data_IF_561421230217
#
_entry.id   IF_561421230217
#
_cell.length_a   1.000
_cell.length_b   1.000
_cell.length_c   1.000
_cell.angle_alpha   90.00
_cell.angle_beta   90.00
_cell.angle_gamma   90.00
#
_symmetry.space_group_name_H-M   'P 1'
#
loop_
_entity.id
_entity.type
_entity.pdbx_description
1 polymer ?
#
# COMPACT_ATOMS: atom_id res chain seq x y z
N UNK A 1 -19.01 -5.90 -10.74
CA UNK A 1 -19.23 -5.72 -9.44
C UNK A 1 -18.02 -4.77 -8.70
N UNK A 2 -18.54 -4.30 -7.55
CA UNK A 2 -17.71 -3.72 -6.84
C UNK A 2 -17.70 -3.14 -5.77
N UNK A 3 -15.93 -3.20 -5.38
CA UNK A 3 -15.79 -3.83 -3.49
C UNK A 3 -15.79 -2.52 -2.93
N UNK A 4 -15.95 -1.84 -1.73
CA UNK A 4 -16.36 -1.10 -1.01
C UNK A 4 -14.38 -0.70 -0.40
N UNK A 5 -13.90 -1.87 -0.63
CA UNK A 5 -12.24 -1.60 -0.09
C UNK A 5 -11.33 -1.94 -0.66
N UNK A 6 -10.43 -1.76 -0.82
CA UNK A 6 -8.81 -2.67 -1.50
C UNK A 6 -7.38 -2.57 -0.56
N UNK A 7 -7.35 -3.62 -0.67
CA UNK A 7 -5.82 -3.62 -0.01
C UNK A 7 -4.76 -3.16 -0.75
N UNK A 8 -3.86 -2.40 -0.66
CA UNK A 8 -2.60 -1.79 -1.01
C UNK A 8 -1.60 -2.70 -0.90
N UNK A 9 -0.90 -3.72 -1.36
CA UNK A 9 0.04 -4.61 -1.39
C UNK A 9 1.55 -3.56 -2.09
N UNK A 10 2.23 -3.13 -1.30
CA UNK A 10 3.42 -2.38 -1.64
C UNK A 10 4.54 -2.99 -1.29
N UNK A 11 5.48 -3.14 -2.36
CA UNK A 11 6.74 -4.32 -1.96
C UNK A 11 7.77 -3.13 -1.90
N UNK A 12 8.42 -2.83 -1.28
CA UNK A 12 9.83 -1.64 -1.01
C UNK A 12 10.98 -2.11 -0.70
N UNK A 13 12.25 -1.56 -1.16
CA UNK A 13 13.40 -2.06 -0.37
C UNK A 13 13.11 -1.43 1.41
N UNK A 14 13.97 -2.51 1.95
CA UNK A 14 13.75 -1.94 3.50
C UNK A 14 14.64 -0.52 3.78
N UNK A 15 13.71 -0.04 4.57
CA UNK A 15 13.75 1.49 4.99
C UNK A 15 12.64 1.98 4.19
N UNK A 16 12.28 1.61 3.56
CA UNK A 16 11.20 3.18 2.77
C UNK A 16 9.67 2.69 3.39
N UNK A 17 9.56 1.99 4.04
CA UNK A 17 8.25 1.79 4.78
C UNK A 17 6.90 3.05 5.30
N UNK A 18 8.31 3.49 6.00
CA UNK A 18 7.29 5.35 6.92
C UNK A 18 7.19 5.68 5.43
N UNK A 19 8.34 6.05 4.38
CA UNK A 19 7.77 7.04 3.18
C UNK A 19 6.56 6.34 3.09
N UNK A 20 6.23 4.82 2.41
CA UNK A 20 5.48 4.57 2.08
C UNK A 20 3.82 4.70 2.75
N UNK A 21 3.62 4.91 4.15
CA UNK A 21 2.39 4.89 5.06
C UNK A 21 2.58 6.64 5.11
N UNK A 22 3.39 7.40 4.73
CA UNK A 22 3.18 8.94 4.94
C UNK A 22 2.31 9.23 3.98
N UNK A 23 3.17 8.50 2.26
CA UNK A 23 2.38 9.19 0.97
C UNK A 23 1.06 8.35 1.03
N UNK A 24 0.95 7.43 1.89
CA UNK A 24 -0.66 6.79 1.98
C UNK A 24 -1.60 7.62 2.85
N UNK A 25 -0.98 7.81 3.62
CA UNK A 25 -1.69 8.76 4.62
C UNK A 25 -1.83 10.18 3.88
N UNK A 26 -1.33 10.51 3.14
CA UNK A 26 -1.57 12.12 2.68
C UNK A 26 -3.13 11.85 1.76
N UNK A 27 -3.40 10.30 1.15
CA UNK A 27 -4.46 10.49 0.42
C UNK A 27 -5.64 9.81 1.22
N UNK A 28 -5.70 9.89 2.79
CA UNK A 28 -6.85 9.40 3.39
C UNK A 28 -6.65 7.83 4.27
N UNK A 29 -5.35 7.56 3.61
CA UNK A 29 -4.90 5.90 4.51
C UNK A 29 -5.67 5.86 6.03
N UNK A 30 -5.87 5.02 6.58
CA UNK A 30 -5.10 5.25 7.81
C UNK A 30 -3.69 4.45 8.14
N UNK A 31 -3.95 3.25 8.83
CA UNK A 31 -2.46 2.58 9.60
C UNK A 31 -2.40 1.26 8.69
N UNK A 32 -1.43 0.81 8.38
CA UNK A 32 -1.03 -0.34 7.63
C UNK A 32 -0.20 -1.03 8.45
N UNK A 33 0.61 -2.70 7.82
CA UNK A 33 0.93 -3.67 8.63
C UNK A 33 1.99 -3.71 7.73
N UNK A 34 3.41 -4.11 8.13
CA UNK A 34 4.81 -4.20 7.47
C UNK A 34 5.20 -5.37 7.77
N UNK A 35 5.54 -5.93 6.54
CA UNK A 35 6.11 -7.67 6.99
C UNK A 35 7.40 -7.41 6.65
N UNK A 36 8.31 -7.95 6.90
CA UNK A 36 9.85 -7.95 6.46
C UNK A 36 9.68 -9.18 5.31
N UNK A 37 10.27 -8.89 4.40
CA UNK A 37 10.21 -10.09 3.41
C UNK A 37 11.45 -9.94 2.36
N UNK A 38 11.88 -11.09 1.91
CA UNK A 38 12.53 -11.02 0.57
C UNK A 38 12.83 -11.43 -0.53
N UNK A 39 13.25 -10.54 -1.69
CA UNK A 39 13.01 -10.22 -2.76
C UNK A 39 13.82 -11.35 -3.24
N UNK A 40 13.56 -11.78 -4.84
CA UNK A 40 14.72 -13.36 -5.17
C UNK A 40 15.12 -11.96 -6.27
N UNK A 41 16.35 -11.79 -6.33
CA UNK A 41 16.98 -11.03 -7.61
C UNK A 41 17.10 -11.51 -8.68
N UNK A 42 17.28 -10.58 -9.58
CA UNK A 42 16.77 -11.08 -11.28
C UNK A 42 18.15 -10.32 -11.83
N UNK A 43 18.98 -11.34 -12.25
CA UNK A 43 20.82 -10.81 -12.39
C UNK A 43 20.30 -9.86 -13.77
N UNK A 44 19.38 -10.70 -14.72
CA UNK A 44 19.46 -10.09 -15.85
C UNK A 44 18.54 -8.88 -15.66
N UNK A 45 17.93 -8.80 -14.51
CA UNK A 45 17.36 -7.10 -14.62
C UNK A 45 18.55 -5.84 -14.13
N UNK A 46 19.12 -6.67 -12.98
CA UNK A 46 20.33 -5.86 -12.23
C UNK A 46 21.31 -5.85 -13.82
N UNK A 47 21.65 -6.25 -14.51
CA UNK A 47 22.41 -5.74 -15.64
C UNK A 47 22.14 -5.13 -16.39
N UNK A 48 20.64 -5.09 -17.01
CA UNK A 48 19.88 -4.56 -18.24
C UNK A 48 19.66 -3.28 -17.57
N UNK A 49 19.39 -3.26 -16.46
CA UNK A 49 18.87 -1.73 -16.11
C UNK A 49 20.28 -0.99 -15.13
N UNK A 50 21.76 -2.20 -15.36
CA UNK A 50 22.38 -1.08 -14.57
C UNK A 50 22.36 -1.06 -12.72
N UNK A 51 21.00 -1.84 -12.01
CA UNK A 51 21.26 -1.32 -10.55
C UNK A 51 21.70 -2.67 -10.01
N UNK A 52 21.25 -1.94 -8.98
CA UNK A 52 21.82 -3.35 -7.67
C UNK A 52 20.40 -3.40 -6.76
N UNK A 53 19.85 -4.76 -7.45
CA UNK A 53 18.71 -4.92 -6.60
C UNK A 53 18.39 -5.46 -5.25
N UNK A 54 18.26 -4.76 -3.82
CA UNK A 54 18.30 -5.12 -2.67
C UNK A 54 17.47 -6.36 -2.12
N UNK A 55 18.01 -7.36 -1.71
CA UNK A 55 17.25 -8.46 -1.90
C UNK A 55 16.13 -8.59 -0.22
N UNK A 56 16.76 -7.19 0.90
CA UNK A 56 15.71 -7.19 1.77
C UNK A 56 14.74 -6.43 1.77
N UNK A 57 13.45 -6.70 1.58
CA UNK A 57 12.59 -6.02 1.49
C UNK A 57 11.77 -5.91 2.42
N UNK A 58 10.59 -4.81 2.37
CA UNK A 58 9.51 -4.57 3.53
C UNK A 58 8.00 -4.60 2.48
N UNK A 59 7.38 -5.28 2.78
CA UNK A 59 6.03 -5.78 2.39
C UNK A 59 5.19 -4.90 3.53
N UNK A 60 4.24 -3.58 2.72
CA UNK A 60 3.31 -2.91 3.24
C UNK A 60 1.71 -2.71 2.66
N UNK A 61 1.13 -3.19 3.99
CA UNK A 61 -0.08 -3.99 3.48
C UNK A 61 -0.90 -2.63 4.45
N UNK A 62 -1.61 -2.10 3.39
CA UNK A 62 -2.57 -1.18 3.86
C UNK A 62 -4.13 -1.09 2.85
N UNK A 63 -5.13 -1.58 3.94
CA UNK A 63 -6.56 -1.19 3.81
C UNK A 63 -6.89 -0.29 3.31
N UNK A 64 -7.87 0.16 2.33
CA UNK A 64 -8.21 1.08 1.94
C UNK A 64 -9.36 1.65 1.38
N UNK A 65 -10.60 2.79 1.40
CA UNK A 65 -11.51 2.78 0.58
C UNK A 65 -11.17 2.91 -0.64
N UNK A 66 -12.20 2.08 -1.40
CA UNK A 66 -12.09 1.61 -3.05
C UNK A 66 -12.19 2.99 -3.46
N UNK A 67 -12.49 4.18 -3.06
CA UNK A 67 -12.18 5.59 -3.37
C UNK A 67 -11.05 6.10 -3.58
N UNK A 68 -10.31 5.94 -3.09
CA UNK A 68 -9.27 6.28 -2.72
C UNK A 68 -7.89 5.67 -2.82
N UNK A 69 -8.06 4.48 -3.70
CA UNK A 69 -7.15 3.59 -4.20
C UNK A 69 -6.60 3.91 -5.17
N UNK A 70 -6.57 4.64 -6.30
CA UNK A 70 -6.24 4.79 -7.26
C UNK A 70 -4.88 5.82 -6.76
N UNK A 71 -5.83 6.82 -5.89
CA UNK A 71 -5.43 8.27 -5.51
C UNK A 71 -3.80 7.64 -4.74
N UNK A 72 -3.69 6.69 -3.90
CA UNK A 72 -2.83 6.12 -3.32
C UNK A 72 -1.61 5.40 -3.93
N UNK A 73 -2.12 4.52 -4.97
CA UNK A 73 -1.42 3.87 -6.08
C UNK A 73 -0.57 5.12 -6.76
N UNK A 74 -1.07 6.41 -7.19
CA UNK A 74 -0.54 7.53 -7.94
C UNK A 74 0.52 7.98 -6.97
N UNK A 75 0.72 8.15 -5.51
CA UNK A 75 1.44 8.67 -4.39
C UNK A 75 2.29 8.11 -4.39
N UNK A 76 2.42 6.69 -4.06
CA UNK A 76 3.17 5.67 -3.97
C UNK A 76 3.74 6.09 -5.47
N UNK A 77 3.84 5.69 -6.32
CA UNK A 77 4.41 5.89 -7.81
C UNK A 77 5.64 7.54 -7.85
N UNK A 78 4.71 8.28 -7.40
CA UNK A 78 5.37 9.40 -7.66
C UNK A 78 6.46 9.95 -5.83
N UNK A 79 6.11 9.59 -5.37
CA UNK A 79 6.47 10.09 -3.82
C UNK A 79 7.56 9.19 -3.42
N UNK A 80 7.09 7.98 -3.50
CA UNK A 80 7.97 6.77 -3.13
C UNK A 80 8.83 6.14 -4.44
N UNK A 81 8.79 7.10 -5.36
CA UNK A 81 9.81 6.57 -6.48
C UNK A 81 9.69 5.34 -6.91
N UNK A 82 8.50 4.63 -7.40
CA UNK A 82 8.00 3.57 -7.57
C UNK A 82 8.31 3.29 -9.40
N UNK A 83 8.57 4.58 -9.73
CA UNK A 83 8.74 4.79 -11.48
C UNK A 83 10.37 4.43 -11.91
N UNK A 84 11.47 4.19 -10.31
CA UNK A 84 12.61 3.75 -11.02
C UNK A 84 12.82 2.54 -10.46
N UNK A 85 13.63 1.64 -11.42
CA UNK A 85 13.53 0.26 -11.25
C UNK A 85 14.28 0.04 -10.29
N UNK A 86 13.89 -1.28 -9.83
CA UNK A 86 14.62 -1.80 -8.19
C UNK A 86 14.04 -1.44 -7.40
N UNK A 87 13.24 0.00 -7.42
CA UNK A 87 12.57 0.38 -6.25
C UNK A 87 11.46 -0.42 -5.33
N UNK A 88 10.40 -0.59 -6.07
CA UNK A 88 9.78 -1.44 -5.52
C UNK A 88 8.34 -1.75 -6.74
N UNK A 89 7.59 -2.17 -6.06
CA UNK A 89 6.34 -2.28 -6.74
C UNK A 89 5.18 -2.14 -5.39
N UNK A 90 4.23 -1.43 -6.33
CA UNK A 90 2.52 -1.48 -5.54
C UNK A 90 1.25 -1.81 -6.44
N UNK A 91 0.71 -2.55 -5.55
CA UNK A 91 -0.82 -3.48 -6.26
C UNK A 91 -1.88 -3.13 -5.68
N UNK A 92 -3.18 -3.20 -6.14
CA UNK A 92 -4.22 -2.98 -4.97
C UNK A 92 -5.42 -4.50 -5.95
N UNK A 93 -5.87 -4.97 -4.90
CA UNK A 93 -6.18 -6.01 -4.60
C UNK A 93 -8.04 -6.03 -4.20
N UNK A 94 -8.73 -5.91 -4.77
CA UNK A 94 -9.86 -5.99 -4.12
C UNK A 94 -10.42 -7.07 -2.80
N UNK A 95 -10.83 -6.32 -2.21
CA UNK A 95 -11.17 -7.13 -0.81
C UNK A 95 -12.99 -7.54 -0.83
N UNK A 96 -13.58 -8.59 -0.43
CA UNK A 96 -14.62 -8.82 -0.90
C UNK A 96 -15.44 -9.22 0.56
N UNK A 97 -14.42 -8.83 1.66
CA UNK A 97 -14.91 -8.85 3.15
C UNK A 97 -14.07 -8.51 4.31
N UNK A 98 -14.22 -7.77 5.09
CA UNK A 98 -13.48 -7.20 6.03
C UNK A 98 -14.07 -6.89 7.53
N UNK A 99 -13.91 -7.59 8.69
CA UNK A 99 -14.48 -7.98 9.74
C UNK A 99 -13.15 -6.78 10.77
N UNK A 100 -13.20 -6.31 11.66
CA UNK A 100 -12.03 -5.71 12.54
C UNK A 100 -11.68 -4.52 11.83
N UNK A 101 -12.20 -3.61 11.38
CA UNK A 101 -12.22 -1.96 10.68
C UNK A 101 -12.01 -1.32 12.41
N UNK A 102 -10.78 -0.46 11.87
CA UNK A 102 -10.56 0.87 12.67
C UNK A 102 -12.01 1.59 13.05
N UNK A 103 -11.86 2.47 14.28
CA UNK A 103 -12.76 2.97 14.66
C UNK A 103 -13.35 4.15 13.65
N UNK A 104 -12.61 4.56 13.11
CA UNK A 104 -13.35 5.82 12.30
C UNK A 104 -14.66 5.55 11.06
N UNK A 105 -14.47 3.74 11.01
CA UNK A 105 -15.67 3.39 10.62
C UNK A 105 -17.06 3.26 11.47
N UNK A 106 -16.21 2.76 12.97
CA UNK A 106 -17.39 2.92 13.79
C UNK A 106 -18.29 4.14 13.68
N UNK A 107 -17.48 5.23 13.73
CA UNK A 107 -18.12 6.90 14.39
C UNK A 107 -19.02 6.65 13.26
N UNK A 108 -18.91 6.65 11.55
CA UNK A 108 -19.71 6.33 10.79
C UNK A 108 -20.63 5.97 11.04
N UNK A 109 -20.48 4.41 11.68
CA UNK A 109 -22.29 3.45 11.75
C UNK A 109 -22.85 4.32 13.11
N UNK A 110 -22.54 4.58 14.09
CA UNK A 110 -22.70 5.20 15.07
C UNK A 110 -23.51 6.84 14.75
N UNK A 111 -23.10 7.47 13.91
CA UNK A 111 -23.68 8.83 13.23
C UNK A 111 -25.05 8.46 12.66
N UNK A 112 -24.64 7.40 11.96
CA UNK A 112 -25.85 6.54 11.30
C UNK A 112 -26.95 6.34 12.15
N UNK A 113 -26.68 5.26 12.95
CA UNK A 113 -27.54 4.91 14.01
C UNK A 113 -28.40 6.00 15.32
N UNK A 114 -27.64 7.01 15.34
CA UNK A 114 -28.22 8.18 16.14
C UNK A 114 -29.25 8.99 15.57
N UNK A 115 -29.26 8.38 13.88
CA UNK A 115 -29.83 9.12 12.76
C UNK A 115 -31.45 8.44 13.65
N UNK A 116 -31.32 7.15 13.46
CA UNK A 116 -32.12 6.34 14.11
C UNK A 116 -33.19 6.28 14.79
#
# INVERSE_FOLDING_TARGET
MKFEYELILCIVNTGFSDAVMEAARACGAGGGTVIHARGTANKEAETFFKITIQPEKEAVMILVPSAIKDDVLHALYQKVGLQTPGQGIAMALPVDGVVGLPRQNEKAEKTEKNEK
#
